data_IF_105124323483
#
_entry.id   IF_105124323483
#
_cell.length_a   1.000
_cell.length_b   1.000
_cell.length_c   1.000
_cell.angle_alpha   90.00
_cell.angle_beta   90.00
_cell.angle_gamma   90.00
#
_symmetry.space_group_name_H-M   'P 1'
#
loop_
_entity.id
_entity.type
_entity.pdbx_description
1 polymer ?
#
# COMPACT_ATOMS: atom_id res chain seq x y z
N UNK A 1 -6.36 -7.92 7.94
CA UNK A 1 -6.91 -9.25 8.41
C UNK A 1 -8.43 -9.69 8.46
N UNK A 2 -8.45 -11.31 8.10
CA UNK A 2 -10.03 -11.50 7.99
C UNK A 2 -10.83 -11.12 9.37
N UNK A 3 -11.65 -9.90 9.21
CA UNK A 3 -12.41 -10.23 10.02
C UNK A 3 -14.35 -10.27 9.69
N UNK A 4 -14.65 -10.70 11.18
CA UNK A 4 -16.14 -10.94 10.98
C UNK A 4 -16.99 -10.43 12.25
N UNK A 5 -18.25 -10.55 11.57
CA UNK A 5 -19.23 -9.52 12.49
C UNK A 5 -20.41 -10.63 13.24
N UNK A 6 -20.25 -11.24 14.30
CA UNK A 6 -21.57 -12.12 14.54
C UNK A 6 -23.32 -11.56 14.09
N UNK A 7 -23.90 -12.77 13.31
CA UNK A 7 -25.17 -12.35 13.34
C UNK A 7 -26.43 -12.65 14.03
N UNK A 8 -26.27 -13.17 15.27
CA UNK A 8 -27.00 -13.65 15.93
C UNK A 8 -26.23 -13.86 17.09
N UNK A 9 -27.23 -14.21 18.66
CA UNK A 9 -26.41 -14.49 20.10
C UNK A 9 -26.07 -15.67 19.75
N UNK A 10 -25.15 -15.96 20.23
CA UNK A 10 -24.61 -17.45 20.73
C UNK A 10 -24.51 -17.19 22.12
N UNK A 11 -24.35 -18.31 23.33
CA UNK A 11 -24.29 -18.68 24.38
C UNK A 11 -23.43 -17.66 25.20
N UNK A 12 -22.28 -17.83 24.66
CA UNK A 12 -21.29 -16.84 25.17
C UNK A 12 -20.65 -15.64 24.32
N UNK A 13 -21.38 -15.18 23.33
CA UNK A 13 -21.13 -14.45 22.46
C UNK A 13 -22.30 -13.06 22.21
N UNK A 14 -22.47 -11.66 21.92
CA UNK A 14 -23.83 -11.34 21.25
C UNK A 14 -23.91 -10.76 20.11
N UNK A 15 -25.27 -10.96 19.48
CA UNK A 15 -25.42 -10.24 18.23
C UNK A 15 -24.51 -8.93 17.93
N UNK A 16 -23.75 -8.74 16.95
CA UNK A 16 -22.45 -7.80 16.98
C UNK A 16 -21.34 -7.67 17.00
N UNK A 17 -20.93 -8.84 18.15
CA UNK A 17 -19.69 -8.53 18.42
C UNK A 17 -19.14 -9.05 17.10
N UNK A 18 -17.78 -8.75 17.65
CA UNK A 18 -16.34 -8.69 17.05
C UNK A 18 -15.67 -9.92 16.66
N UNK A 19 -15.09 -10.12 15.48
CA UNK A 19 -13.75 -11.50 15.51
C UNK A 19 -12.81 -11.52 13.93
N UNK A 20 -11.87 -11.91 14.30
CA UNK A 20 -10.87 -12.34 13.69
C UNK A 20 -10.07 -13.16 13.45
N UNK A 21 -9.61 -13.71 12.63
CA UNK A 21 -8.83 -14.89 12.67
C UNK A 21 -7.20 -14.84 12.87
N UNK A 22 -6.37 -15.38 13.68
CA UNK A 22 -5.47 -15.84 14.07
C UNK A 22 -4.15 -15.81 12.99
N UNK A 23 -3.18 -15.14 13.02
CA UNK A 23 -2.23 -15.98 12.78
C UNK A 23 -1.81 -17.78 12.61
N UNK A 24 -2.66 -18.15 13.68
CA UNK A 24 -2.57 -20.05 13.54
C UNK A 24 -4.08 -19.57 13.08
N UNK A 25 -4.66 -19.41 12.63
CA UNK A 25 -6.10 -19.75 11.97
C UNK A 25 -7.63 -19.75 12.83
N UNK A 26 -7.09 -19.54 13.94
CA UNK A 26 -8.06 -19.40 15.08
C UNK A 26 -8.87 -18.69 14.59
N UNK A 27 -10.38 -18.52 15.30
CA UNK A 27 -11.31 -17.60 15.24
C UNK A 27 -11.27 -17.06 16.80
N UNK A 28 -10.83 -15.66 16.96
CA UNK A 28 -10.91 -14.82 17.81
C UNK A 28 -11.61 -13.65 18.23
N UNK A 29 -12.25 -13.16 19.26
CA UNK A 29 -13.42 -12.43 19.78
C UNK A 29 -12.39 -11.41 20.12
N UNK A 30 -12.35 -9.90 19.45
CA UNK A 30 -12.15 -8.79 19.48
C UNK A 30 -13.14 -7.84 20.74
N UNK A 31 -13.37 -7.80 21.52
CA UNK A 31 -13.77 -7.53 22.78
C UNK A 31 -13.32 -6.95 23.73
N UNK A 32 -11.91 -7.05 24.11
CA UNK A 32 -10.92 -5.93 24.91
C UNK A 32 -9.51 -6.29 24.96
N UNK A 33 -9.10 -5.92 26.30
CA UNK A 33 -7.51 -6.79 26.63
C UNK A 33 -6.84 -7.74 25.68
N UNK A 34 -7.85 -8.64 26.04
CA UNK A 34 -7.68 -10.09 25.71
C UNK A 34 -8.06 -10.51 24.60
N UNK A 35 -7.49 -10.80 23.66
CA UNK A 35 -8.45 -11.95 22.81
C UNK A 35 -8.54 -13.34 23.39
N UNK A 36 -10.18 -13.59 23.11
CA UNK A 36 -10.75 -14.83 23.69
C UNK A 36 -10.54 -16.29 22.30
N UNK A 37 -10.24 -16.94 22.32
CA UNK A 37 -10.13 -17.77 21.42
C UNK A 37 -11.75 -18.37 21.67
N UNK A 38 -12.89 -17.64 20.01
CA UNK A 38 -14.10 -18.38 20.27
C UNK A 38 -13.88 -19.91 19.24
N UNK A 39 -13.42 -20.18 18.55
CA UNK A 39 -13.37 -21.29 17.81
C UNK A 39 -11.70 -21.60 17.43
N UNK A 40 -10.86 -22.65 17.51
CA UNK A 40 -9.99 -24.00 17.35
C UNK A 40 -10.15 -23.96 15.67
N UNK A 41 -8.62 -23.33 14.65
CA UNK A 41 -8.69 -23.77 13.41
C UNK A 41 -9.60 -25.25 13.18
N UNK A 42 -9.11 -25.99 13.71
CA UNK A 42 -9.41 -27.07 14.14
C UNK A 42 -11.11 -27.51 13.72
N UNK A 43 -11.76 -26.67 14.27
CA UNK A 43 -13.15 -26.69 14.82
C UNK A 43 -13.75 -25.91 13.20
N UNK A 44 -12.81 -24.83 12.87
CA UNK A 44 -13.61 -24.16 11.65
C UNK A 44 -13.24 -25.66 10.68
N UNK A 45 -12.05 -26.17 10.51
CA UNK A 45 -11.86 -27.00 9.27
C UNK A 45 -12.91 -27.88 9.22
N UNK A 46 -13.20 -28.91 10.27
CA UNK A 46 -14.28 -29.65 10.65
C UNK A 46 -15.82 -29.21 10.43
N UNK A 47 -15.91 -27.41 10.41
CA UNK A 47 -17.08 -26.66 10.16
C UNK A 47 -17.25 -25.95 9.95
N UNK A 48 -16.70 -25.63 8.35
CA UNK A 48 -16.14 -24.51 7.60
C UNK A 48 -17.62 -23.43 7.15
N UNK A 49 -18.63 -24.07 7.61
CA UNK A 49 -20.15 -22.90 7.44
C UNK A 49 -20.33 -22.26 8.95
N UNK A 50 -19.75 -22.59 9.61
CA UNK A 50 -19.75 -21.60 10.68
C UNK A 50 -19.41 -19.98 10.22
N UNK A 51 -18.34 -19.75 9.39
CA UNK A 51 -18.01 -18.45 9.39
C UNK A 51 -18.96 -18.05 7.74
N UNK A 52 -20.21 -18.99 7.38
CA UNK A 52 -21.01 -18.39 6.49
C UNK A 52 -22.61 -18.17 6.52
N UNK A 53 -22.76 -19.23 7.78
CA UNK A 53 -23.61 -18.89 8.38
C UNK A 53 -24.32 -18.44 9.61
N UNK A 54 -22.90 -18.13 10.37
CA UNK A 54 -23.20 -17.41 11.78
C UNK A 54 -22.67 -16.08 11.61
N UNK A 55 -21.85 -15.78 11.01
CA UNK A 55 -20.72 -14.39 10.47
C UNK A 55 -21.27 -13.91 9.54
N UNK A 56 -21.06 -12.49 9.29
CA UNK A 56 -20.70 -11.97 8.09
C UNK A 56 -19.26 -11.49 7.86
N UNK A 57 -18.50 -11.91 6.47
CA UNK A 57 -17.32 -11.34 6.41
C UNK A 57 -17.22 -10.12 6.67
N UNK A 58 -16.12 -9.22 7.51
CA UNK A 58 -16.46 -7.81 7.56
C UNK A 58 -15.23 -7.84 5.58
N UNK A 59 -16.01 -7.38 5.05
CA UNK A 59 -14.73 -6.76 3.82
C UNK A 59 -14.45 -5.69 4.19
N UNK A 60 -13.31 -5.78 5.15
CA UNK A 60 -12.43 -4.72 5.01
C UNK A 60 -12.62 -3.30 3.99
N UNK A 61 -13.71 -3.12 4.08
CA UNK A 61 -13.38 -1.46 2.81
C UNK A 61 -11.93 -1.33 2.44
N UNK A 62 -11.53 -1.44 1.28
CA UNK A 62 -10.19 -1.19 0.48
C UNK A 62 -10.02 0.42 1.29
N UNK A 63 -9.42 1.21 2.41
CA UNK A 63 -9.21 1.92 2.70
C UNK A 63 -7.72 1.75 2.63
N UNK A 64 -7.25 1.56 1.42
CA UNK A 64 -6.09 1.76 1.47
C UNK A 64 -5.64 3.53 1.62
N UNK A 65 -4.07 3.95 2.27
CA UNK A 65 -3.58 4.85 3.11
C UNK A 65 -4.61 6.13 3.02
N UNK A 66 -4.71 6.21 1.53
CA UNK A 66 -5.31 7.50 0.72
C UNK A 66 -7.13 7.72 1.12
N UNK A 67 -7.62 6.69 1.52
CA UNK A 67 -8.94 6.30 1.80
C UNK A 67 -9.19 6.23 2.92
N UNK A 68 -8.41 6.18 3.90
CA UNK A 68 -8.18 5.59 5.05
C UNK A 68 -8.77 6.74 6.06
N UNK A 69 -9.55 6.83 6.69
CA UNK A 69 -10.02 7.60 8.09
C UNK A 69 -9.91 7.88 9.31
N UNK A 70 -8.77 8.34 9.65
CA UNK A 70 -8.01 8.55 11.18
C UNK A 70 -9.10 8.46 12.49
N UNK A 71 -9.29 8.09 13.09
CA UNK A 71 -9.71 8.17 14.25
C UNK A 71 -8.94 8.20 15.51
N UNK A 72 -9.45 8.65 16.82
CA UNK A 72 -8.47 8.84 17.72
C UNK A 72 -8.22 7.28 18.42
N UNK A 73 -7.09 7.46 18.84
CA UNK A 73 -6.11 6.04 19.16
C UNK A 73 -5.20 5.10 17.92
N UNK A 74 -6.20 5.28 16.83
CA UNK A 74 -5.43 4.62 15.96
C UNK A 74 -4.07 4.73 15.60
N UNK A 75 -3.58 3.69 15.39
CA UNK A 75 -2.17 3.69 14.84
C UNK A 75 -1.87 3.89 13.41
N UNK A 76 -1.00 4.96 12.97
CA UNK A 76 -0.99 5.06 11.80
C UNK A 76 1.16 4.77 11.41
N UNK A 77 1.60 4.57 10.37
CA UNK A 77 3.20 4.91 9.83
C UNK A 77 3.17 6.28 9.18
N UNK A 78 4.50 6.43 9.25
CA UNK A 78 4.68 7.61 8.11
C UNK A 78 6.30 7.47 8.14
N UNK A 79 7.23 8.10 7.12
CA UNK A 79 8.36 8.39 6.97
C UNK A 79 8.97 9.61 7.55
N UNK A 80 9.81 9.32 8.53
CA UNK A 80 10.11 10.26 9.78
C UNK A 80 11.44 10.98 8.38
N UNK A 81 12.30 12.42 8.63
CA UNK A 81 13.26 12.81 7.90
C UNK A 81 14.47 12.29 7.92
N UNK A 82 15.15 11.45 8.66
CA UNK A 82 15.57 10.21 8.75
C UNK A 82 15.81 8.85 7.74
N UNK A 83 14.68 9.40 7.11
CA UNK A 83 14.29 7.96 5.85
C UNK A 83 13.68 6.92 6.54
N UNK A 84 13.70 6.73 8.34
CA UNK A 84 12.71 5.42 8.63
C UNK A 84 11.44 5.63 8.70
N UNK A 85 11.38 4.30 8.96
CA UNK A 85 9.41 3.96 8.92
C UNK A 85 8.96 3.97 10.61
N UNK A 86 8.54 5.06 10.86
CA UNK A 86 8.06 5.37 11.82
C UNK A 86 6.41 5.18 12.62
N UNK A 87 5.98 5.06 13.61
CA UNK A 87 4.88 4.94 13.80
C UNK A 87 4.00 6.30 15.15
N UNK A 88 3.06 6.61 15.06
CA UNK A 88 2.15 7.35 16.39
C UNK A 88 0.69 6.51 16.24
N UNK A 89 0.31 7.55 17.27
CA UNK A 89 -1.35 7.80 17.60
C UNK A 89 -1.85 8.77 17.02
N UNK A 90 -2.97 8.71 16.25
CA UNK A 90 -3.84 9.73 15.67
C UNK A 90 -4.74 10.21 17.36
N UNK A 91 -3.74 11.35 18.03
CA UNK A 91 -4.89 12.53 18.75
C UNK A 91 -4.88 13.57 18.40
N UNK A 92 -5.19 13.96 17.26
CA UNK A 92 -6.02 15.24 16.84
C UNK A 92 -4.27 16.15 17.16
N UNK A 93 -3.10 15.68 17.17
CA UNK A 93 -2.38 17.06 17.33
C UNK A 93 -2.40 17.97 15.74
N UNK A 94 -1.48 18.60 15.79
CA UNK A 94 -0.82 19.52 14.29
C UNK A 94 -0.21 18.63 13.60
N UNK A 95 0.43 17.40 14.12
CA UNK A 95 1.70 16.85 13.29
C UNK A 95 0.56 16.15 12.73
N UNK A 96 -0.48 15.33 13.64
CA UNK A 96 -1.57 14.03 12.80
C UNK A 96 -1.93 15.10 11.54
N UNK A 97 -2.52 16.10 11.87
CA UNK A 97 -3.36 17.15 10.68
C UNK A 97 -2.27 17.31 9.60
N UNK A 98 -0.95 17.94 9.71
CA UNK A 98 -0.33 17.68 8.61
C UNK A 98 0.46 16.56 7.93
N UNK A 99 0.63 15.53 8.34
CA UNK A 99 0.64 14.31 8.17
C UNK A 99 -0.25 13.51 7.15
N UNK A 100 -1.53 13.74 7.36
CA UNK A 100 -2.39 12.97 6.87
C UNK A 100 -2.84 14.75 6.19
N UNK A 101 -2.95 15.45 5.87
CA UNK A 101 -3.31 17.09 4.67
C UNK A 101 -1.78 16.64 3.72
N UNK A 102 -0.36 15.77 4.38
CA UNK A 102 0.16 15.82 3.15
C UNK A 102 0.48 14.30 2.14
N UNK A 103 -0.67 13.45 2.89
CA UNK A 103 -0.96 12.31 2.49
C UNK A 103 0.22 11.10 2.56
N UNK A 104 1.38 11.52 3.90
CA UNK A 104 1.94 10.79 4.23
C UNK A 104 2.04 9.90 5.57
N UNK A 105 0.55 10.01 6.09
CA UNK A 105 0.11 8.60 6.69
C UNK A 105 -0.17 7.16 6.10
N UNK A 106 -0.28 6.38 6.76
CA UNK A 106 -0.44 4.93 6.19
C UNK A 106 -0.59 4.48 7.16
N UNK A 107 -1.72 3.16 6.55
CA UNK A 107 -2.29 2.28 7.62
C UNK A 107 -1.42 1.35 8.19
N UNK A 108 -0.50 0.77 7.17
CA UNK A 108 0.70 -0.44 7.56
C UNK A 108 1.61 0.01 7.09
N UNK A 109 2.68 -1.18 7.88
CA UNK A 109 4.17 -0.58 7.71
C UNK A 109 4.70 -1.10 6.52
N UNK A 110 4.08 -2.10 6.05
CA UNK A 110 4.42 -2.44 4.45
C UNK A 110 4.01 -0.96 3.88
N UNK A 111 2.46 -0.75 3.48
CA UNK A 111 2.59 0.29 3.08
C UNK A 111 3.57 1.42 2.98
N UNK A 112 4.14 2.02 4.15
CA UNK A 112 4.67 2.79 4.55
C UNK A 112 6.10 2.91 3.76
N UNK A 113 6.71 1.42 4.15
CA UNK A 113 7.74 1.09 3.44
C UNK A 113 7.73 1.03 2.01
N UNK A 114 7.02 0.74 1.62
CA UNK A 114 6.62 0.66 0.05
C UNK A 114 6.59 1.98 -0.37
N UNK A 115 5.78 2.95 0.31
CA UNK A 115 5.69 4.28 -0.03
C UNK A 115 7.11 5.15 0.08
N UNK A 116 7.83 4.67 1.19
CA UNK A 116 9.62 5.06 0.82
C UNK A 116 10.44 4.23 0.29
N UNK A 117 9.96 3.28 -0.44
CA UNK A 117 11.41 2.81 -1.22
C UNK A 117 11.10 3.63 -2.72
N UNK A 118 9.46 3.32 -3.06
CA UNK A 118 9.38 4.24 -3.76
C UNK A 118 9.89 5.42 -4.28
N UNK A 119 9.76 6.49 -3.23
CA UNK A 119 10.50 7.41 -3.05
C UNK A 119 12.05 8.08 -3.22
N UNK A 120 12.59 6.23 -2.40
CA UNK A 120 13.98 6.72 -3.01
C UNK A 120 14.72 6.40 -4.63
N UNK A 121 13.64 5.03 -4.64
CA UNK A 121 13.66 4.77 -6.51
C UNK A 121 13.49 6.34 -7.06
N UNK A 122 12.44 7.04 -7.00
CA UNK A 122 12.04 7.91 -8.03
C UNK A 122 13.53 8.78 -8.08
N UNK A 123 14.06 9.15 -6.41
CA UNK A 123 15.30 10.13 -6.54
C UNK A 123 16.44 9.38 -7.18
N UNK A 124 16.75 8.33 -7.03
CA UNK A 124 17.57 7.33 -7.29
C UNK A 124 17.57 7.31 -9.19
N UNK A 125 16.31 7.19 -9.93
CA UNK A 125 16.00 7.31 -11.27
C UNK A 125 16.19 8.51 -11.53
N UNK A 126 15.93 9.87 -11.14
CA UNK A 126 15.90 10.95 -11.28
C UNK A 126 17.83 11.69 -11.97
N UNK A 127 18.37 10.85 -11.09
CA UNK A 127 20.02 10.93 -11.31
C UNK A 127 20.68 10.36 -12.54
N UNK A 128 19.70 9.66 -13.34
CA UNK A 128 20.13 9.13 -13.95
C UNK A 128 20.25 9.68 -15.45
N UNK A 129 19.35 11.11 -15.19
CA UNK A 129 19.39 11.65 -16.46
C UNK A 129 19.08 13.07 -16.25
N UNK A 130 20.03 13.70 -17.01
CA UNK A 130 20.02 15.33 -16.99
C UNK A 130 19.01 15.79 -18.11
N UNK A 131 18.70 15.22 -18.26
CA UNK A 131 17.81 15.85 -19.85
C UNK A 131 16.82 16.58 -19.45
N UNK A 132 16.16 18.05 -19.78
CA UNK A 132 15.62 18.85 -19.93
C UNK A 132 14.30 18.55 -20.97
N UNK A 133 13.24 18.09 -20.72
CA UNK A 133 11.83 18.56 -22.15
C UNK A 133 11.71 19.94 -22.32
N UNK A 134 11.77 20.32 -23.94
CA UNK A 134 11.01 20.96 -24.24
C UNK A 134 9.96 21.10 -25.12
N UNK A 135 9.00 20.79 -24.11
CA UNK A 135 7.44 20.55 -24.77
C UNK A 135 6.99 21.79 -25.99
N UNK A 136 7.68 22.67 -26.35
CA UNK A 136 6.79 23.71 -27.32
C UNK A 136 7.33 23.38 -28.29
N UNK A 137 8.87 22.34 -28.62
CA UNK A 137 9.58 22.05 -29.79
C UNK A 137 9.32 20.35 -30.06
N UNK A 138 8.15 20.24 -29.43
CA UNK A 138 7.78 18.40 -29.56
C UNK A 138 9.16 17.30 -29.13
N UNK A 139 10.02 17.98 -28.47
CA UNK A 139 11.55 17.58 -27.44
C UNK A 139 11.02 17.71 -26.48
N UNK A 140 10.12 16.54 -25.62
CA UNK A 140 9.63 15.73 -24.39
C UNK A 140 10.55 14.55 -24.49
N UNK A 141 11.26 14.41 -25.45
CA UNK A 141 12.10 13.08 -24.81
C UNK A 141 12.07 11.81 -24.90
N UNK A 142 11.98 10.78 -23.96
CA UNK A 142 11.74 9.17 -23.75
C UNK A 142 11.56 9.39 -22.52
N UNK A 143 10.63 8.52 -22.17
CA UNK A 143 9.90 7.71 -20.82
C UNK A 143 9.96 6.30 -20.46
N UNK A 144 10.47 5.92 -19.41
CA UNK A 144 10.04 4.47 -18.98
C UNK A 144 8.58 4.44 -18.58
N UNK A 145 7.90 2.92 -19.07
CA UNK A 145 6.60 2.54 -18.57
C UNK A 145 6.29 1.18 -18.09
N UNK A 146 5.85 0.48 -17.40
CA UNK A 146 5.77 -0.97 -16.86
C UNK A 146 4.47 -1.18 -17.80
N UNK A 147 5.10 -2.56 -18.35
CA UNK A 147 3.62 -3.12 -19.39
C UNK A 147 2.73 -3.94 -18.14
N UNK A 148 1.47 -3.87 -17.90
CA UNK A 148 1.37 -4.79 -16.84
C UNK A 148 0.72 -6.35 -17.87
N UNK A 149 0.43 -6.38 -19.04
CA UNK A 149 -0.04 -7.29 -20.04
C UNK A 149 1.02 -7.94 -20.37
N UNK A 150 2.08 -8.09 -20.41
CA UNK A 150 3.11 -8.88 -20.84
C UNK A 150 4.20 -8.89 -19.42
N UNK A 151 3.80 -7.84 -18.69
CA UNK A 151 5.05 -7.70 -17.41
C UNK A 151 6.19 -7.13 -17.38
N UNK A 152 6.44 -6.39 -18.63
CA UNK A 152 7.67 -5.70 -19.06
C UNK A 152 7.97 -4.64 -19.01
N UNK A 153 9.54 -3.48 -19.16
CA UNK A 153 9.37 -2.47 -18.74
C UNK A 153 10.11 -2.13 -20.34
N UNK A 154 9.40 -0.87 -20.92
CA UNK A 154 9.42 -0.15 -22.10
C UNK A 154 9.78 0.99 -21.94
N UNK A 155 10.36 1.75 -23.19
CA UNK A 155 10.82 2.92 -23.10
C UNK A 155 10.23 3.43 -24.69
N UNK A 156 9.22 4.88 -24.50
CA UNK A 156 8.25 5.46 -25.57
C UNK A 156 8.97 6.89 -25.73
N UNK A 157 8.94 7.26 -26.77
CA UNK A 157 8.79 8.91 -26.92
C UNK A 157 7.32 9.72 -26.42
N UNK A 158 7.85 10.44 -25.71
CA UNK A 158 6.58 11.36 -25.18
C UNK A 158 7.14 12.91 -26.14
N UNK A 159 6.61 13.15 -26.83
CA UNK A 159 7.02 14.41 -27.56
C UNK A 159 7.18 15.71 -26.89
N UNK A 160 5.19 15.75 -26.62
CA UNK A 160 4.53 17.28 -26.81
C UNK A 160 3.37 16.60 -25.60
N UNK A 161 3.40 16.14 -25.00
CA UNK A 161 3.04 15.75 -23.86
C UNK A 161 3.74 15.02 -22.55
N UNK A 162 2.92 16.13 -21.70
CA UNK A 162 2.86 16.35 -20.24
C UNK A 162 2.39 15.31 -19.09
N UNK A 163 3.00 14.25 -18.89
CA UNK A 163 2.91 13.04 -17.94
C UNK A 163 3.00 13.30 -16.73
N UNK A 164 3.04 14.63 -16.29
CA UNK A 164 3.77 14.62 -15.05
C UNK A 164 5.39 14.58 -14.65
N UNK A 165 5.90 14.48 -13.91
CA UNK A 165 7.40 14.41 -13.59
C UNK A 165 7.62 12.73 -13.67
N UNK A 166 7.87 12.37 -14.56
CA UNK A 166 8.46 10.87 -14.70
C UNK A 166 9.95 11.36 -15.19
N UNK A 167 10.85 10.44 -15.00
CA UNK A 167 12.39 10.57 -15.50
C UNK A 167 12.16 10.88 -16.99
N UNK A 168 13.22 11.68 -17.47
CA UNK A 168 12.95 11.61 -19.22
C UNK A 168 14.32 11.16 -19.79
N UNK A 169 14.41 11.02 -20.37
CA UNK A 169 15.68 10.43 -21.61
C UNK A 169 15.88 11.08 -22.69
N UNK A 170 17.24 12.15 -22.83
CA UNK A 170 16.83 12.51 -24.56
C UNK A 170 17.05 11.42 -25.82
N UNK A 171 17.45 10.13 -25.67
CA UNK A 171 17.49 9.14 -26.79
C UNK A 171 16.16 7.78 -25.97
N UNK A 172 16.17 7.00 -27.53
CA UNK A 172 15.42 5.42 -26.83
C UNK A 172 16.40 4.36 -25.82
N UNK A 173 17.97 4.71 -26.37
CA UNK A 173 19.04 4.15 -26.01
C UNK A 173 19.12 4.57 -24.67
N UNK A 174 19.62 5.91 -24.21
CA UNK A 174 19.65 6.02 -22.89
C UNK A 174 18.72 5.76 -21.84
N UNK A 175 17.00 5.69 -22.55
CA UNK A 175 16.51 4.90 -21.65
C UNK A 175 16.38 3.59 -21.36
N UNK A 176 16.90 2.92 -22.32
CA UNK A 176 16.81 1.69 -22.58
C UNK A 176 18.03 1.30 -21.41
N UNK A 177 19.04 2.19 -21.50
CA UNK A 177 20.05 1.66 -20.59
C UNK A 177 19.85 1.66 -19.11
N UNK A 178 18.50 2.88 -19.21
CA UNK A 178 18.22 2.84 -17.61
C UNK A 178 17.79 1.80 -17.08
N UNK A 179 16.91 1.23 -18.30
CA UNK A 179 16.07 0.21 -17.91
C UNK A 179 16.52 -0.88 -17.51
N UNK A 180 18.40 -1.24 -18.17
CA UNK A 180 18.95 -2.22 -18.09
C UNK A 180 20.10 -2.10 -16.62
N UNK A 181 20.16 -1.08 -16.04
CA UNK A 181 21.30 -0.66 -15.38
C UNK A 181 20.30 -0.36 -13.92
N UNK A 182 18.94 -0.41 -14.18
CA UNK A 182 18.36 0.08 -12.84
C UNK A 182 16.95 -0.31 -12.81
N UNK A 183 16.97 -1.67 -13.32
CA UNK A 183 15.64 -2.39 -13.53
C UNK A 183 15.01 -2.70 -12.18
N UNK A 184 15.98 -2.64 -11.14
CA UNK A 184 14.98 -3.13 -9.59
C UNK A 184 14.35 -1.74 -9.42
N UNK A 185 15.09 -0.59 -9.60
CA UNK A 185 14.58 0.74 -9.06
C UNK A 185 13.29 1.31 -10.15
N UNK A 186 13.33 0.53 -11.07
CA UNK A 186 11.97 1.01 -12.03
C UNK A 186 10.88 0.37 -11.58
N UNK A 187 11.07 -1.26 -11.22
CA UNK A 187 9.99 -1.51 -10.93
C UNK A 187 9.81 -1.48 -9.46
N UNK A 188 10.26 -1.34 -8.61
CA UNK A 188 9.99 0.28 -7.24
C UNK A 188 9.10 0.79 -7.48
N UNK A 189 9.58 1.84 -8.40
CA UNK A 189 8.85 3.42 -8.54
C UNK A 189 7.45 2.98 -9.14
N UNK A 190 6.92 1.66 -10.11
CA UNK A 190 6.09 1.28 -10.18
C UNK A 190 5.13 0.44 -9.53
N UNK A 191 5.94 0.33 -8.36
CA UNK A 191 4.87 -0.22 -7.10
C UNK A 191 5.01 -2.11 -7.60
N UNK A 192 5.85 -2.08 -8.58
CA UNK A 192 5.75 -4.04 -9.02
C UNK A 192 6.61 -4.81 -8.21
N UNK A 193 6.03 -6.13 -8.05
CA UNK A 193 7.06 -7.05 -7.39
C UNK A 193 8.24 -8.03 -8.39
N UNK A 194 8.99 -8.00 -8.34
CA UNK A 194 10.00 -9.20 -9.43
C UNK A 194 9.23 -10.21 -9.37
N UNK A 195 8.91 -10.62 -10.92
CA UNK A 195 8.20 -11.83 -10.84
C UNK A 195 9.19 -13.28 -11.37
#
# INVERSE_FOLDING_TARGET
MKRYKLLKDLPTFKAGDLFYISQYGDLIHDGGDFGVTAYARQTLDMFPNILTEWFEEIQEESTDSIHWRTENGDIYWFVGIEGKTNHDFWTGTPADFWRYGLGKIYRTKEECEKARDRQLAEVRLHRTSTFKPDFENDNGGWIVFYNYSNKKLYSMRSCCTDSGEPVRYATREDAQKSIKEHKKDWLTYFNVEDC
#
